data_IF_993901417457
#
_entry.id   IF_993901417457
#
_cell.length_a   1.000
_cell.length_b   1.000
_cell.length_c   1.000
_cell.angle_alpha   90.00
_cell.angle_beta   90.00
_cell.angle_gamma   90.00
#
_symmetry.space_group_name_H-M   'P 1'
#
loop_
_entity.id
_entity.type
_entity.pdbx_description
1 polymer ?
#
# COMPACT_ATOMS: atom_id res chain seq x y z
N UNK A 1 7.09 14.96 15.45
CA UNK A 1 6.34 14.48 15.27
C UNK A 1 5.78 14.03 14.40
N UNK A 2 5.77 13.91 14.17
CA UNK A 2 4.64 13.55 13.54
C UNK A 2 4.38 12.57 13.42
N UNK A 3 4.22 12.68 13.16
CA UNK A 3 3.65 11.75 12.20
C UNK A 3 3.04 11.83 11.73
N UNK A 4 2.32 11.43 11.43
CA UNK A 4 1.34 11.29 10.84
C UNK A 4 1.05 10.56 10.69
N UNK A 5 0.48 10.25 10.90
CA UNK A 5 -0.29 9.82 10.58
C UNK A 5 -1.18 10.23 9.92
N UNK A 6 -1.08 10.64 9.23
CA UNK A 6 -1.61 11.19 8.06
C UNK A 6 -2.53 10.76 7.24
N UNK A 7 -3.25 11.41 6.66
CA UNK A 7 -3.69 11.31 5.95
C UNK A 7 -3.15 10.74 4.11
N UNK A 8 -2.90 9.37 4.07
CA UNK A 8 -2.65 9.65 2.69
C UNK A 8 -3.60 9.93 1.63
N UNK A 9 -2.57 10.17 0.05
CA UNK A 9 -3.32 11.09 -0.52
C UNK A 9 -3.01 10.18 -2.14
N UNK A 10 -3.78 10.62 -3.33
CA UNK A 10 -3.63 10.09 -4.25
C UNK A 10 -2.15 11.15 -4.65
N UNK A 11 -1.35 10.55 -5.54
CA UNK A 11 -0.14 10.88 -5.77
C UNK A 11 1.37 11.05 -4.89
N UNK A 12 0.60 10.19 -3.29
CA UNK A 12 1.93 10.03 -2.62
C UNK A 12 2.99 8.36 -3.21
N UNK A 13 3.98 8.55 -2.79
CA UNK A 13 4.98 7.56 -3.19
C UNK A 13 4.87 7.39 -1.66
N UNK A 14 5.04 5.66 -1.59
CA UNK A 14 5.20 4.93 -0.56
C UNK A 14 6.08 3.73 -0.80
N UNK A 15 6.20 3.40 0.21
CA UNK A 15 6.89 2.19 0.87
C UNK A 15 5.75 0.97 1.44
N UNK A 16 5.63 -0.18 0.93
CA UNK A 16 4.75 -1.42 1.32
C UNK A 16 4.99 -2.43 0.71
N UNK A 17 4.27 -3.08 1.67
CA UNK A 17 4.68 -4.92 1.80
C UNK A 17 3.54 -5.77 0.58
N UNK A 18 4.02 -6.73 -0.04
CA UNK A 18 2.78 -7.53 -0.34
C UNK A 18 3.62 -9.25 -0.02
N UNK A 19 2.72 -10.22 0.38
CA UNK A 19 2.41 -11.27 0.43
C UNK A 19 2.41 -11.78 -0.80
N UNK A 20 3.61 -12.66 -1.25
CA UNK A 20 2.95 -13.75 -2.30
C UNK A 20 3.50 -14.93 -1.43
N UNK A 21 2.98 -15.45 -2.44
CA UNK A 21 2.81 -17.25 -1.99
C UNK A 21 4.05 -18.10 -3.34
N UNK A 22 4.82 -19.01 -2.77
CA UNK A 22 5.51 -19.73 -3.25
C UNK A 22 5.03 -21.56 -3.02
N UNK A 23 5.76 -22.36 -3.36
CA UNK A 23 5.18 -23.66 -3.50
C UNK A 23 5.57 -23.99 -1.40
N UNK A 24 6.58 -23.45 -1.08
CA UNK A 24 7.19 -23.91 0.39
C UNK A 24 6.27 -22.99 1.57
N UNK A 25 5.24 -21.82 1.07
CA UNK A 25 4.94 -21.08 1.96
C UNK A 25 4.50 -19.31 1.07
N UNK A 26 4.58 -18.61 2.20
CA UNK A 26 4.36 -17.51 1.97
C UNK A 26 5.84 -16.40 2.23
N UNK A 27 6.22 -15.21 1.28
CA UNK A 27 7.19 -14.30 1.54
C UNK A 27 6.67 -12.89 1.32
N UNK A 28 7.39 -12.14 2.17
CA UNK A 28 7.00 -10.87 2.13
C UNK A 28 7.80 -9.79 1.12
N UNK A 29 7.74 -9.22 0.09
CA UNK A 29 8.42 -8.19 -0.65
C UNK A 29 7.89 -6.96 -0.41
N UNK A 30 9.14 -5.58 -0.24
CA UNK A 30 8.64 -4.69 0.11
C UNK A 30 8.77 -3.83 -1.58
N UNK A 31 8.14 -2.73 -1.94
CA UNK A 31 7.91 -1.95 -3.09
C UNK A 31 7.86 -1.29 -2.87
N UNK A 32 7.94 0.07 -3.83
CA UNK A 32 7.79 1.38 -4.24
C UNK A 32 6.67 1.96 -5.03
N UNK A 33 6.01 2.54 -4.70
CA UNK A 33 4.85 2.63 -5.78
C UNK A 33 4.35 3.69 -5.27
N UNK A 34 3.52 4.21 -6.62
CA UNK A 34 2.60 5.23 -6.44
C UNK A 34 1.22 5.43 -5.99
N UNK A 35 0.72 6.34 -4.83
CA UNK A 35 -0.89 6.15 -4.74
C UNK A 35 -1.99 6.82 -6.20
N UNK A 36 -3.04 5.83 -7.04
CA UNK A 36 -3.20 6.34 -7.91
C UNK A 36 -4.94 6.44 -7.90
N UNK A 37 -5.33 5.49 -6.94
CA UNK A 37 -6.85 5.44 -6.46
C UNK A 37 -6.82 5.22 -4.89
N UNK A 38 -7.68 5.56 -4.35
CA UNK A 38 -7.65 5.52 -2.79
C UNK A 38 -9.55 5.17 -2.90
N UNK A 39 -10.09 4.25 -2.24
CA UNK A 39 -11.27 3.23 -2.43
C UNK A 39 -12.12 3.75 -0.47
N UNK A 40 -12.62 4.48 -0.03
CA UNK A 40 -13.37 4.18 1.24
C UNK A 40 -14.58 3.60 1.22
N UNK A 41 -14.94 2.40 2.29
CA UNK A 41 -16.18 1.60 2.40
C UNK A 41 -16.39 2.16 3.78
N UNK A 42 -17.61 2.47 3.86
CA UNK A 42 -18.66 2.07 5.23
C UNK A 42 -18.40 1.51 6.51
N UNK A 43 -17.79 0.35 5.80
CA UNK A 43 -17.71 -0.92 6.63
C UNK A 43 -16.35 -1.83 6.80
N UNK A 44 -15.38 -1.28 6.21
CA UNK A 44 -14.31 -1.85 5.63
C UNK A 44 -12.75 -0.79 5.65
N UNK A 45 -12.11 -1.45 5.80
CA UNK A 45 -10.98 -0.60 5.51
C UNK A 45 -10.67 0.08 4.33
N UNK A 46 -9.82 1.25 4.60
CA UNK A 46 -9.64 1.79 3.31
C UNK A 46 -8.91 1.63 2.35
N UNK A 47 -8.79 0.93 1.69
CA UNK A 47 -7.98 0.66 0.35
C UNK A 47 -7.47 1.43 -0.50
N UNK A 48 -6.09 1.01 -0.82
CA UNK A 48 -4.93 2.22 -1.79
C UNK A 48 -4.55 1.36 -2.94
N UNK A 49 -4.73 2.05 -4.43
CA UNK A 49 -4.86 1.62 -5.27
C UNK A 49 -3.63 2.00 -5.45
N UNK A 50 -2.07 0.79 -5.54
CA UNK A 50 -0.78 1.43 -5.88
C UNK A 50 -0.21 1.14 -6.93
N UNK A 51 0.31 1.60 -7.99
CA UNK A 51 1.24 1.72 -9.04
C UNK A 51 2.75 1.28 -8.72
N UNK A 52 3.38 0.07 -8.87
CA UNK A 52 4.62 -0.29 -8.84
C UNK A 52 5.17 -1.21 -9.82
N UNK A 53 6.13 -0.55 -10.17
CA UNK A 53 6.75 -1.90 -11.11
C UNK A 53 5.48 -1.93 -12.37
N UNK A 54 4.83 -1.40 -12.80
CA UNK A 54 3.93 -1.09 -14.16
C UNK A 54 2.32 -2.30 -13.85
N UNK A 55 2.29 -2.68 -12.68
CA UNK A 55 1.06 -2.75 -11.54
C UNK A 55 0.49 -2.37 -10.99
N UNK A 56 -0.61 -3.04 -10.73
CA UNK A 56 -1.54 -2.17 -9.80
C UNK A 56 -1.98 -3.50 -8.27
N UNK A 57 -1.66 -2.45 -7.57
CA UNK A 57 -1.81 -3.54 -6.17
C UNK A 57 -3.44 -2.84 -5.70
N UNK A 58 -3.76 -3.77 -4.91
CA UNK A 58 -4.93 -2.66 -3.80
C UNK A 58 -4.48 -3.38 -2.52
N UNK A 59 -3.99 -2.23 -1.69
CA UNK A 59 -3.25 -2.60 -0.28
C UNK A 59 -4.34 -2.01 0.74
N UNK A 60 -4.13 -2.31 2.00
CA UNK A 60 -4.42 -1.86 3.18
C UNK A 60 -3.54 -0.48 3.64
N UNK A 61 -4.08 -0.14 4.64
CA UNK A 61 -2.99 1.09 5.71
C UNK A 61 -2.25 0.20 6.27
N UNK A 62 -2.48 -0.73 6.77
CA UNK A 62 -1.36 -1.31 7.23
C UNK A 62 -0.28 -2.55 6.76
N UNK A 63 -0.60 -2.45 5.32
CA UNK A 63 0.46 -2.64 4.33
C UNK A 63 1.66 -1.98 3.87
N UNK A 64 1.20 -0.14 4.42
CA UNK A 64 2.31 0.81 3.65
C UNK A 64 3.12 0.93 5.10
N UNK A 65 4.25 1.00 4.80
CA UNK A 65 5.57 1.13 5.71
C UNK A 65 5.83 2.64 6.45
N UNK A 66 6.06 3.08 4.61
CA UNK A 66 6.12 4.66 4.99
C UNK A 66 5.82 5.42 3.43
N UNK A 67 5.57 6.40 4.35
CA UNK A 67 5.40 7.71 3.67
C UNK A 67 6.58 8.37 2.70
N UNK A 68 7.00 8.51 1.45
CA UNK A 68 8.42 9.19 1.25
C UNK A 68 8.12 10.86 0.83
#
# INVERSE_FOLDING_TARGET
MSQQTGTLEVGDLVKFTIMSQMLNGFYTTQKLGLIIEIKIYATSPVCYLVLAEGKEHWIQQRDILEVL
#
